data_IF_572656971251
#
_entry.id   IF_572656971251
#
_cell.length_a   1.000
_cell.length_b   1.000
_cell.length_c   1.000
_cell.angle_alpha   90.00
_cell.angle_beta   90.00
_cell.angle_gamma   90.00
#
_symmetry.space_group_name_H-M   'P 1'
#
loop_
_entity.id
_entity.type
_entity.pdbx_description
1 polymer ?
#
# COMPACT_ATOMS: atom_id res chain seq x y z
N UNK A 1 -2.42 -5.13 10.62
CA UNK A 1 -0.80 -5.71 9.99
C UNK A 1 0.46 -6.03 11.23
N UNK A 2 0.66 -5.49 12.10
CA UNK A 2 1.74 -5.48 13.07
C UNK A 2 1.27 -6.65 14.14
N UNK A 3 0.37 -6.81 14.41
CA UNK A 3 -0.29 -8.03 14.82
C UNK A 3 -0.13 -9.54 14.43
N UNK A 4 -0.20 -9.80 12.98
CA UNK A 4 0.41 -10.92 12.62
C UNK A 4 1.23 -11.19 12.22
N UNK A 5 2.28 -10.21 12.11
CA UNK A 5 3.99 -10.46 12.45
C UNK A 5 4.24 -11.00 13.68
N UNK A 6 3.63 -10.96 14.63
CA UNK A 6 4.43 -11.30 16.11
C UNK A 6 3.49 -12.98 16.25
N UNK A 7 2.20 -12.63 15.85
CA UNK A 7 1.53 -14.58 15.50
C UNK A 7 2.09 -15.21 15.00
N UNK A 8 3.04 -14.90 14.17
CA UNK A 8 3.95 -15.89 12.86
C UNK A 8 5.47 -15.52 13.62
N UNK A 9 5.70 -15.54 15.25
CA UNK A 9 6.89 -15.24 15.96
C UNK A 9 7.99 -14.52 15.13
N UNK A 10 7.42 -13.15 14.14
CA UNK A 10 7.86 -12.36 13.79
C UNK A 10 8.31 -11.51 14.81
N UNK A 11 9.18 -10.29 14.50
CA UNK A 11 9.52 -9.09 14.76
C UNK A 11 9.69 -8.19 14.06
N UNK A 12 9.19 -6.83 14.71
CA UNK A 12 9.36 -5.63 13.83
C UNK A 12 10.75 -4.92 14.18
N UNK A 13 11.71 -4.44 13.61
CA UNK A 13 12.44 -3.60 14.02
C UNK A 13 12.65 -2.35 14.68
N UNK A 14 13.21 -2.31 15.87
CA UNK A 14 13.13 -1.45 17.13
C UNK A 14 13.37 0.05 16.35
N UNK A 15 14.40 0.03 15.73
CA UNK A 15 15.25 1.49 15.02
C UNK A 15 14.72 1.60 13.31
N UNK A 16 14.15 2.80 13.54
CA UNK A 16 13.26 3.60 12.89
C UNK A 16 14.02 3.26 11.03
N UNK A 17 15.44 3.76 11.24
CA UNK A 17 16.35 3.32 10.37
C UNK A 17 16.38 1.72 9.69
N UNK A 18 16.50 0.78 10.22
CA UNK A 18 16.79 -0.42 10.23
C UNK A 18 14.99 -1.31 9.60
N UNK A 19 13.91 -0.59 10.27
CA UNK A 19 12.64 -0.71 9.36
C UNK A 19 12.79 -0.19 7.75
N UNK A 20 12.98 1.33 7.79
CA UNK A 20 13.28 1.85 6.80
C UNK A 20 14.56 0.76 5.51
N UNK A 21 15.24 0.35 6.12
CA UNK A 21 16.58 -0.25 5.04
C UNK A 21 16.00 -1.67 4.70
N UNK A 22 15.27 -1.88 5.48
CA UNK A 22 14.52 -3.87 5.09
C UNK A 22 13.04 -3.39 4.06
N UNK A 23 12.78 -2.31 3.57
CA UNK A 23 11.33 -2.07 3.01
C UNK A 23 11.39 -2.23 1.71
N UNK A 24 10.13 -2.91 0.86
CA UNK A 24 10.36 -3.51 -0.12
C UNK A 24 10.71 -2.29 -1.37
N UNK A 25 10.51 -1.26 -1.21
CA UNK A 25 10.34 0.34 -1.84
C UNK A 25 11.71 1.41 -1.61
N UNK A 26 12.04 1.57 -2.63
CA UNK A 26 12.96 2.85 -2.50
C UNK A 26 12.31 3.95 -1.94
N UNK A 27 13.45 4.21 -0.97
CA UNK A 27 13.36 5.58 -0.34
C UNK A 27 12.67 6.59 -1.22
N UNK A 28 11.03 6.89 -0.87
CA UNK A 28 10.86 8.20 -1.30
C UNK A 28 10.68 9.42 -1.23
N UNK A 29 11.58 10.42 -1.60
CA UNK A 29 11.75 11.23 -1.47
C UNK A 29 10.49 12.75 -1.89
N UNK A 30 10.46 13.49 -0.98
CA UNK A 30 9.47 14.68 -1.81
C UNK A 30 10.23 15.59 -2.55
N UNK A 31 9.71 16.10 -3.47
CA UNK A 31 10.69 17.04 -3.95
C UNK A 31 10.97 18.13 -3.28
N UNK A 32 12.04 19.05 -2.95
CA UNK A 32 12.13 20.15 -2.34
C UNK A 32 11.29 21.35 -2.21
N UNK A 33 10.64 21.65 -3.77
CA UNK A 33 9.65 22.39 -4.44
C UNK A 33 8.18 21.38 -4.55
N UNK A 34 7.66 21.78 -3.39
CA UNK A 34 6.44 20.99 -3.30
C UNK A 34 5.15 21.93 -3.92
N UNK A 35 5.66 22.76 -4.78
CA UNK A 35 4.58 23.71 -5.45
C UNK A 35 3.84 23.06 -6.41
N UNK A 36 5.13 21.86 -7.32
CA UNK A 36 4.08 21.23 -8.41
C UNK A 36 3.50 19.77 -7.82
N UNK A 37 1.89 20.24 -8.34
CA UNK A 37 1.62 18.76 -7.48
C UNK A 37 1.69 17.57 -8.69
N UNK A 38 1.83 17.83 -10.07
CA UNK A 38 2.45 16.63 -10.46
C UNK A 38 3.81 16.07 -10.20
N UNK A 39 4.68 16.54 -9.58
CA UNK A 39 5.60 15.93 -9.36
C UNK A 39 5.44 15.16 -8.17
N UNK A 40 4.71 16.08 -6.65
CA UNK A 40 4.23 14.95 -5.78
C UNK A 40 3.50 13.89 -6.24
N UNK A 41 2.54 13.98 -7.60
CA UNK A 41 1.54 12.74 -7.39
C UNK A 41 2.67 11.53 -8.31
N UNK A 42 3.75 11.87 -9.19
CA UNK A 42 4.34 10.77 -9.32
C UNK A 42 5.03 10.20 -8.49
N UNK A 43 5.47 10.84 -7.47
CA UNK A 43 6.25 9.98 -6.20
C UNK A 43 4.98 9.47 -5.95
N UNK A 44 4.20 9.68 -5.33
CA UNK A 44 3.06 8.67 -4.77
C UNK A 44 2.44 7.86 -5.55
N UNK A 45 1.96 7.71 -6.89
CA UNK A 45 2.45 6.53 -8.06
C UNK A 45 3.16 5.77 -7.91
N UNK A 46 4.40 5.45 -7.85
CA UNK A 46 5.50 5.40 -7.52
C UNK A 46 5.74 4.35 -6.68
N UNK A 47 5.81 5.07 -5.31
CA UNK A 47 5.25 4.53 -4.18
C UNK A 47 4.30 3.41 -4.47
N UNK A 48 2.95 3.47 -4.61
CA UNK A 48 1.60 2.98 -4.57
C UNK A 48 1.76 1.32 -5.71
N UNK A 49 2.72 1.88 -6.75
CA UNK A 49 2.85 0.70 -7.30
C UNK A 49 3.85 -0.31 -7.00
N UNK A 50 4.89 0.29 -6.42
CA UNK A 50 5.52 -0.79 -5.56
C UNK A 50 4.92 -1.21 -4.18
N UNK A 51 3.68 -1.12 -3.27
CA UNK A 51 3.11 -1.49 -2.43
C UNK A 51 2.46 -2.46 -3.35
N UNK A 52 1.68 -2.16 -4.27
CA UNK A 52 0.74 -3.32 -5.47
C UNK A 52 1.87 -4.38 -5.25
N UNK A 53 2.93 -4.08 -5.94
CA UNK A 53 3.52 -5.28 -6.07
C UNK A 53 3.99 -6.11 -4.86
N UNK A 54 4.31 -5.68 -3.88
CA UNK A 54 5.00 -6.13 -2.55
C UNK A 54 3.78 -7.33 -1.97
N UNK A 55 2.39 -6.30 -2.31
CA UNK A 55 1.22 -7.40 -1.41
C UNK A 55 1.08 -8.17 -2.60
N UNK A 56 0.59 -8.44 -3.67
CA UNK A 56 1.10 -9.19 -4.63
C UNK A 56 1.59 -10.37 -4.36
N UNK A 57 3.28 -10.44 -4.51
CA UNK A 57 3.97 -11.01 -4.13
C UNK A 57 3.61 -11.69 -2.70
N UNK A 58 2.97 -10.87 -1.51
CA UNK A 58 2.58 -11.97 -0.23
C UNK A 58 1.42 -12.55 -0.83
N UNK A 59 0.23 -11.99 -1.27
CA UNK A 59 -0.53 -13.00 -1.60
C UNK A 59 -0.57 -14.50 -2.51
N UNK A 60 0.48 -14.32 -3.18
CA UNK A 60 1.26 -15.32 -3.86
C UNK A 60 1.89 -16.15 -2.98
N UNK A 61 2.58 -15.93 -2.03
CA UNK A 61 3.51 -16.73 -1.25
C UNK A 61 2.16 -17.27 -0.06
N UNK A 62 1.26 -16.72 0.51
CA UNK A 62 0.20 -16.98 1.55
C UNK A 62 -0.84 -17.79 0.63
N UNK A 63 -1.35 -17.68 -0.65
CA UNK A 63 -2.48 -18.43 -1.13
C UNK A 63 -2.20 -19.98 -1.07
N UNK A 64 -3.05 -20.67 -0.42
CA UNK A 64 -3.42 -22.33 0.05
C UNK A 64 -2.49 -23.00 1.47
N UNK A 65 -1.41 -21.94 1.50
CA UNK A 65 -0.91 -22.17 2.95
C UNK A 65 -1.00 -21.39 4.04
N UNK A 66 -1.31 -20.18 4.22
CA UNK A 66 -1.70 -19.42 5.16
C UNK A 66 -3.03 -18.24 4.83
N UNK A 67 -4.34 -18.56 5.57
CA UNK A 67 -5.66 -18.27 4.79
C UNK A 67 -5.52 -16.81 5.26
N UNK A 68 -5.15 -16.81 6.58
CA UNK A 68 -5.22 -15.67 7.51
C UNK A 68 -4.26 -14.73 7.11
N UNK A 69 -3.03 -14.66 6.83
CA UNK A 69 -2.38 -13.91 6.06
C UNK A 69 -2.56 -13.49 4.63
N UNK A 70 -3.05 -14.24 3.54
CA UNK A 70 -3.23 -14.31 3.06
C UNK A 70 -5.10 -12.76 2.93
N UNK A 71 -5.90 -12.99 3.34
CA UNK A 71 -7.14 -12.54 3.67
C UNK A 71 -6.46 -10.72 3.96
N UNK A 72 -6.09 -10.94 4.73
CA UNK A 72 -5.41 -9.58 5.17
C UNK A 72 -4.53 -9.14 3.95
N UNK A 73 -3.42 -9.97 3.64
CA UNK A 73 -2.39 -8.99 2.47
C UNK A 73 -4.04 -8.87 1.29
N UNK A 74 -4.52 -9.64 0.83
CA UNK A 74 -5.40 -9.14 -0.10
C UNK A 74 -6.14 -7.73 0.23
N UNK A 75 -6.83 -7.96 1.45
CA UNK A 75 -7.55 -6.52 1.63
C UNK A 75 -6.45 -5.24 1.81
N UNK A 76 -5.23 -5.46 2.00
CA UNK A 76 -3.86 -4.20 1.74
C UNK A 76 -4.04 -4.01 0.22
N UNK A 77 -3.79 -4.81 -0.40
CA UNK A 77 -3.44 -5.36 -1.73
C UNK A 77 -4.76 -4.38 -2.58
N UNK A 78 -6.16 -4.55 -2.58
CA UNK A 78 -6.93 -3.67 -2.66
C UNK A 78 -6.95 -2.38 -2.62
N UNK A 79 -6.76 -1.92 -1.19
CA UNK A 79 -6.40 -0.02 -1.03
C UNK A 79 -5.21 0.05 -1.93
N UNK A 80 -4.56 -0.31 -2.39
CA UNK A 80 -2.92 0.30 -2.58
C UNK A 80 -3.39 0.36 -4.23
N UNK A 81 -4.14 -0.79 -4.51
CA UNK A 81 -4.83 -0.23 -6.53
C UNK A 81 -5.64 0.54 -6.06
N UNK A 82 -6.43 1.10 -5.32
CA UNK A 82 -7.29 1.97 -4.81
C UNK A 82 -6.64 3.32 -4.82
N UNK A 83 -5.35 3.48 -4.02
CA UNK A 83 -4.56 4.58 -4.16
C UNK A 83 -3.83 4.66 -5.11
N UNK A 84 -3.86 3.87 -5.72
CA UNK A 84 -2.90 3.90 -7.35
C UNK A 84 -3.74 4.57 -8.31
N UNK A 85 -4.79 4.07 -8.37
CA UNK A 85 -6.02 4.02 -9.43
C UNK A 85 -6.36 5.86 -9.19
N UNK A 86 -6.06 6.13 -7.74
CA UNK A 86 -6.70 7.33 -7.47
C UNK A 86 -5.67 8.59 -7.80
N UNK A 87 -4.35 8.30 -7.33
CA UNK A 87 -3.06 9.40 -7.79
C UNK A 87 -3.17 9.47 -9.40
N UNK A 88 -3.71 8.18 -9.85
CA UNK A 88 -3.26 8.01 -11.45
C UNK A 88 -4.17 8.87 -12.09
N UNK A 89 -5.72 8.69 -11.78
CA UNK A 89 -6.51 9.34 -12.51
C UNK A 89 -5.79 11.19 -12.25
N UNK A 90 -5.88 11.77 -10.74
CA UNK A 90 -5.23 13.28 -10.66
C UNK A 90 -4.33 13.69 -12.06
N UNK A 91 -2.99 12.31 -11.98
CA UNK A 91 -2.27 13.01 -13.02
C UNK A 91 -2.63 12.29 -14.74
N UNK A 92 -3.45 12.48 -14.72
CA UNK A 92 -4.77 11.67 -15.93
C UNK A 92 -4.22 10.80 -16.74
N UNK A 93 -3.70 10.09 -16.26
CA UNK A 93 -3.21 8.49 -16.88
C UNK A 93 -4.22 7.64 -17.50
N UNK A 94 -5.43 8.15 -17.37
CA UNK A 94 -6.63 7.63 -17.73
C UNK A 94 -7.95 7.72 -17.01
N UNK A 95 -9.11 7.07 -17.16
CA UNK A 95 -10.58 7.27 -16.46
C UNK A 95 -10.24 5.88 -15.28
N UNK A 96 -10.51 6.39 -14.44
CA UNK A 96 -10.71 5.56 -12.89
C UNK A 96 -11.86 5.47 -12.92
N UNK A 97 -13.09 4.33 -12.97
CA UNK A 97 -14.45 4.32 -12.12
C UNK A 97 -14.90 5.20 -11.27
N UNK A 98 -13.81 5.79 -10.81
CA UNK A 98 -14.10 5.97 -9.47
C UNK A 98 -15.05 7.69 -8.70
N UNK A 99 -15.23 8.74 -9.53
CA UNK A 99 -16.18 9.08 -9.50
C UNK A 99 -17.48 9.40 -9.04
N UNK A 100 -18.08 7.79 -8.54
CA UNK A 100 -19.03 7.17 -8.18
C UNK A 100 -19.11 6.93 -6.80
N UNK A 101 -17.83 7.16 -6.21
CA UNK A 101 -18.13 7.05 -4.60
C UNK A 101 -18.19 8.14 -3.79
N UNK A 102 -18.97 8.60 -3.15
CA UNK A 102 -19.14 8.93 -2.20
C UNK A 102 -19.08 8.79 -0.66
N UNK A 103 -17.97 9.20 -0.28
CA UNK A 103 -17.54 8.35 1.21
C UNK A 103 -16.57 8.05 1.71
N UNK A 104 -15.95 9.02 3.11
CA UNK A 104 -14.16 8.84 3.47
C UNK A 104 -14.27 7.82 4.52
N UNK A 105 -13.89 6.87 4.04
CA UNK A 105 -13.06 5.74 5.04
C UNK A 105 -12.75 3.96 4.06
N UNK A 106 -11.41 4.05 4.16
CA UNK A 106 -11.34 2.51 3.20
C UNK A 106 -11.96 1.29 4.13
N UNK A 107 -12.81 0.43 3.73
CA UNK A 107 -13.45 -0.35 4.04
C UNK A 107 -12.98 -1.52 3.94
N UNK A 108 -11.65 -1.57 3.22
CA UNK A 108 -11.18 -2.97 3.15
C UNK A 108 -10.35 -3.68 4.29
N UNK A 109 -9.36 -2.98 4.67
CA UNK A 109 -8.44 -3.23 6.25
C UNK A 109 -9.26 -3.13 7.37
N UNK A 110 -10.23 -2.38 7.60
CA UNK A 110 -11.43 -2.35 8.48
C UNK A 110 -11.26 -3.77 9.72
N UNK A 111 -11.68 -4.52 8.62
CA UNK A 111 -12.23 -5.92 9.42
C UNK A 111 -11.11 -6.25 10.30
N UNK A 112 -9.96 -6.00 10.18
CA UNK A 112 -8.62 -6.65 10.63
C UNK A 112 -7.90 -5.65 11.74
N UNK A 113 -8.49 -4.69 11.36
CA UNK A 113 -7.82 -3.40 12.97
C UNK A 113 -8.49 -3.27 14.13
N UNK A 114 -9.50 -4.62 14.60
CA UNK A 114 -9.90 -5.03 15.87
C UNK A 114 -9.52 -5.80 16.60
#
# INVERSE_FOLDING_TARGET
>A
SGSRIYELDGKLPRDMKEFHDISACPPAYLPEETQDVNVLLKVLVKAERCAVRGYTHICNLTAGKDHRTYDLSLSILHEEIEHESWFSEFLGEGPSGHFLRRGATSPFVSKFLR
#
